data_IF_899494736961
#
_entry.id   IF_899494736961
#
_cell.length_a   1.000
_cell.length_b   1.000
_cell.length_c   1.000
_cell.angle_alpha   90.00
_cell.angle_beta   90.00
_cell.angle_gamma   90.00
#
_symmetry.space_group_name_H-M   'P 1'
#
loop_
_entity.id
_entity.type
_entity.pdbx_description
1 polymer ?
#
# COMPACT_ATOMS: atom_id res chain seq x y z
N UNK A 1 -3.97 -29.63 -6.71
CA UNK A 1 -5.13 -29.33 -7.11
C UNK A 1 -5.59 -28.02 -6.75
N UNK A 2 -5.82 -26.79 -8.03
CA UNK A 2 -6.49 -26.17 -6.86
C UNK A 2 -7.99 -26.07 -6.70
N UNK A 3 -7.29 -25.62 -5.63
CA UNK A 3 -9.08 -25.83 -4.71
C UNK A 3 -9.90 -24.12 -5.40
N UNK A 4 -11.51 -24.31 -5.78
CA UNK A 4 -12.27 -23.69 -6.03
C UNK A 4 -12.63 -22.86 -4.77
N UNK A 5 -12.21 -21.34 -4.90
CA UNK A 5 -13.23 -20.59 -4.06
C UNK A 5 -15.07 -21.31 -3.76
N UNK A 6 -15.03 -21.86 -2.89
CA UNK A 6 -16.56 -22.24 -2.25
C UNK A 6 -17.86 -20.88 -2.34
N UNK A 7 -17.16 -19.58 -2.57
CA UNK A 7 -17.95 -18.62 -2.35
C UNK A 7 -18.20 -18.48 -3.86
N UNK A 8 -17.41 -18.20 -4.87
CA UNK A 8 -17.84 -18.02 -6.09
C UNK A 8 -19.25 -18.35 -6.79
N UNK A 9 -20.19 -17.24 -6.90
CA UNK A 9 -21.66 -17.51 -6.93
C UNK A 9 -21.86 -17.79 -8.64
N UNK A 10 -21.09 -18.86 -9.41
CA UNK A 10 -21.22 -19.13 -10.44
C UNK A 10 -21.86 -18.38 -11.40
N UNK A 11 -21.28 -17.39 -11.83
CA UNK A 11 -21.89 -16.77 -13.44
C UNK A 11 -21.55 -17.65 -14.58
N UNK A 12 -22.87 -18.49 -14.81
CA UNK A 12 -23.43 -19.83 -15.57
C UNK A 12 -23.18 -18.78 -16.97
N UNK A 13 -22.57 -19.27 -18.13
CA UNK A 13 -22.54 -18.87 -19.87
C UNK A 13 -21.93 -18.00 -20.25
N UNK A 14 -20.65 -18.02 -20.92
CA UNK A 14 -20.40 -17.37 -21.61
C UNK A 14 -19.07 -16.51 -21.43
N UNK A 15 -17.63 -17.07 -21.82
CA UNK A 15 -16.21 -16.63 -21.78
C UNK A 15 -16.00 -16.11 -20.16
N UNK A 16 -15.46 -17.22 -19.18
CA UNK A 16 -15.23 -16.54 -17.82
C UNK A 16 -14.22 -15.28 -17.77
N UNK A 17 -14.91 -14.66 -17.41
CA UNK A 17 -14.37 -13.14 -17.22
C UNK A 17 -13.71 -13.30 -15.85
N UNK A 18 -12.52 -12.78 -16.12
CA UNK A 18 -11.71 -12.60 -14.81
C UNK A 18 -11.61 -11.48 -14.18
N UNK A 19 -12.32 -11.58 -12.71
CA UNK A 19 -12.53 -10.45 -12.35
C UNK A 19 -11.49 -9.54 -12.15
N UNK A 20 -11.66 -8.20 -11.95
CA UNK A 20 -10.89 -7.12 -11.76
C UNK A 20 -10.14 -6.98 -10.59
N UNK A 21 -10.12 -7.83 -9.54
CA UNK A 21 -9.52 -7.79 -8.38
C UNK A 21 -8.73 -8.72 -8.23
N UNK A 22 -8.75 -10.16 -9.06
CA UNK A 22 -7.56 -11.06 -9.26
C UNK A 22 -6.42 -10.12 -9.71
N UNK A 23 -6.15 -9.19 -10.13
CA UNK A 23 -4.94 -8.68 -11.25
C UNK A 23 -4.26 -8.07 -10.08
N UNK A 24 -5.05 -7.59 -8.83
CA UNK A 24 -4.23 -6.34 -7.91
C UNK A 24 -3.03 -7.72 -7.38
N UNK A 25 -3.36 -8.64 -6.61
CA UNK A 25 -2.68 -9.53 -6.20
C UNK A 25 -1.53 -10.12 -7.46
N UNK A 26 -1.78 -10.20 -8.44
CA UNK A 26 -0.38 -10.40 -9.62
C UNK A 26 0.48 -9.34 -9.99
N UNK A 27 -0.05 -8.03 -9.37
CA UNK A 27 1.05 -7.17 -9.47
C UNK A 27 1.28 -6.23 -8.70
N UNK A 28 1.92 -7.25 -7.09
CA UNK A 28 2.11 -6.34 -6.19
C UNK A 28 3.40 -5.73 -6.39
N UNK A 29 2.82 -4.07 -6.01
CA UNK A 29 4.06 -3.41 -6.51
C UNK A 29 4.33 -2.59 -4.81
N UNK A 30 5.66 -2.16 -5.07
CA UNK A 30 5.82 -1.44 -3.78
C UNK A 30 5.56 0.32 -4.09
N UNK A 31 5.38 0.73 -3.17
CA UNK A 31 5.23 2.56 -3.61
C UNK A 31 5.51 3.44 -4.85
N UNK A 32 7.10 3.11 -4.90
CA UNK A 32 7.96 3.74 -5.77
C UNK A 32 7.21 2.94 -6.85
N UNK A 33 7.36 1.53 -7.14
CA UNK A 33 7.19 0.97 -8.62
C UNK A 33 5.46 1.42 -8.94
N UNK A 34 4.83 1.27 -8.26
CA UNK A 34 3.43 1.82 -8.47
C UNK A 34 3.14 3.37 -8.95
N UNK A 35 3.78 4.77 -8.38
CA UNK A 35 4.07 5.32 -9.20
C UNK A 35 5.06 5.59 -10.59
N UNK A 36 6.22 4.90 -10.55
CA UNK A 36 6.94 4.69 -11.60
C UNK A 36 5.31 4.09 -12.87
N UNK A 37 4.88 2.80 -12.22
CA UNK A 37 3.94 2.58 -13.85
C UNK A 37 2.85 3.29 -13.50
N UNK A 38 2.13 3.65 -12.30
CA UNK A 38 1.50 4.87 -13.26
C UNK A 38 1.57 5.74 -14.63
N UNK A 39 3.00 6.75 -14.08
CA UNK A 39 3.34 7.22 -15.08
C UNK A 39 4.10 6.86 -16.75
N UNK A 40 4.22 5.52 -16.81
CA UNK A 40 4.59 4.80 -17.53
C UNK A 40 3.14 4.81 -18.37
N UNK A 41 2.27 4.14 -17.39
CA UNK A 41 1.22 3.80 -18.45
C UNK A 41 0.52 5.07 -18.94
N UNK A 42 0.21 6.16 -17.94
CA UNK A 42 -0.03 7.65 -18.65
C UNK A 42 1.17 8.02 -19.69
N UNK A 43 1.97 7.91 -20.18
CA UNK A 43 2.89 8.10 -21.07
C UNK A 43 2.55 7.23 -22.22
N UNK A 44 2.43 6.01 -22.38
CA UNK A 44 1.93 4.94 -22.67
C UNK A 44 0.91 5.24 -23.85
N UNK A 45 -0.56 5.31 -23.05
CA UNK A 45 -1.46 5.69 -23.36
C UNK A 45 -1.71 6.97 -24.20
N UNK A 46 -0.49 8.16 -24.02
CA UNK A 46 -0.39 9.26 -24.94
C UNK A 46 0.36 9.08 -25.78
N UNK A 47 1.02 8.39 -25.68
CA UNK A 47 2.05 7.57 -26.95
C UNK A 47 1.17 6.99 -28.48
N UNK A 48 0.46 6.39 -28.01
CA UNK A 48 -0.73 5.60 -28.63
C UNK A 48 -0.07 4.84 -29.46
N UNK A 49 1.28 4.20 -29.28
CA UNK A 49 2.13 3.14 -29.50
C UNK A 49 1.37 2.06 -31.30
N UNK A 50 0.71 1.67 -31.05
CA UNK A 50 -0.16 0.79 -31.54
C UNK A 50 -1.76 1.43 -33.02
N UNK A 51 -1.69 2.83 -32.16
CA UNK A 51 -2.75 3.47 -33.47
C UNK A 51 -3.92 2.88 -33.11
N UNK A 52 -4.67 2.37 -32.11
CA UNK A 52 -5.78 1.82 -31.90
C UNK A 52 -6.61 3.04 -31.55
N UNK A 53 -7.06 3.74 -32.54
CA UNK A 53 -8.23 5.13 -32.47
C UNK A 53 -9.45 5.15 -32.09
N UNK A 54 -10.18 5.39 -31.20
CA UNK A 54 -11.49 5.74 -31.39
C UNK A 54 -11.78 7.31 -30.74
N UNK A 55 -11.18 7.61 -29.27
CA UNK A 55 -11.32 9.08 -28.93
C UNK A 55 -10.07 9.77 -28.92
N UNK A 56 -9.51 10.80 -30.32
CA UNK A 56 -9.14 11.98 -29.52
C UNK A 56 -7.27 11.49 -29.84
N UNK A 57 -7.33 10.13 -30.52
CA UNK A 57 -6.01 9.67 -30.98
C UNK A 57 -5.42 8.62 -29.64
N UNK A 58 -6.38 8.44 -28.61
CA UNK A 58 -5.76 7.22 -27.33
C UNK A 58 -6.25 5.83 -27.83
N UNK A 59 -5.61 5.38 -27.13
CA UNK A 59 -5.57 3.54 -27.13
C UNK A 59 -7.03 3.05 -26.62
N UNK A 60 -8.39 2.65 -27.46
CA UNK A 60 -9.63 1.86 -26.64
C UNK A 60 -9.35 1.25 -25.48
N UNK A 61 -8.17 0.22 -25.27
CA UNK A 61 -8.12 -0.81 -24.35
C UNK A 61 -6.98 -0.56 -23.08
N UNK A 62 -6.94 1.08 -23.13
CA UNK A 62 -6.79 1.73 -22.07
C UNK A 62 -8.09 2.38 -21.26
N UNK A 63 -9.22 2.40 -22.12
CA UNK A 63 -10.34 3.55 -21.77
C UNK A 63 -11.96 2.86 -21.61
N UNK A 64 -11.87 1.70 -20.66
CA UNK A 64 -13.32 1.74 -19.31
C UNK A 64 -13.34 3.06 -18.81
N UNK A 65 -13.28 4.08 -19.20
CA UNK A 65 -13.91 5.57 -19.03
C UNK A 65 -13.64 6.22 -17.36
N UNK A 66 -12.95 5.24 -16.47
CA UNK A 66 -12.46 5.30 -15.29
C UNK A 66 -11.06 5.86 -14.86
N UNK A 67 -10.10 5.60 -15.63
CA UNK A 67 -8.53 5.60 -15.10
C UNK A 67 -7.85 6.97 -15.15
N UNK A 68 -8.32 7.34 -16.21
CA UNK A 68 -7.84 8.80 -16.13
C UNK A 68 -8.13 9.98 -15.22
N UNK A 69 -9.48 9.25 -14.70
CA UNK A 69 -10.46 10.26 -13.64
C UNK A 69 -9.69 10.05 -12.80
N UNK A 70 -9.64 8.49 -12.60
CA UNK A 70 -9.89 8.04 -10.83
C UNK A 70 -8.30 8.33 -10.58
N UNK A 71 -7.16 8.21 -11.48
CA UNK A 71 -5.62 8.22 -11.87
C UNK A 71 -5.59 9.69 -11.00
N UNK A 72 -6.32 10.50 -11.92
CA UNK A 72 -5.55 12.19 -11.47
C UNK A 72 -6.48 12.32 -9.89
N UNK A 73 -7.68 11.82 -10.13
CA UNK A 73 -8.37 12.47 -8.50
C UNK A 73 -7.49 11.52 -7.11
N UNK A 74 -6.69 10.04 -7.74
CA UNK A 74 -5.85 9.46 -7.05
C UNK A 74 -4.80 10.04 -6.59
N UNK A 75 -4.34 11.02 -7.85
CA UNK A 75 -2.56 11.84 -7.66
C UNK A 75 -3.18 13.40 -7.06
N UNK A 76 -4.67 13.73 -6.96
CA UNK A 76 -4.52 15.31 -6.84
C UNK A 76 -5.56 14.95 -5.23
N UNK A 77 -5.36 13.60 -4.57
CA UNK A 77 -5.55 13.24 -3.28
C UNK A 77 -4.59 12.80 -2.58
N UNK A 78 -3.34 12.19 -3.05
CA UNK A 78 -2.12 11.84 -2.79
C UNK A 78 -1.86 10.36 -2.92
N UNK A 79 -3.33 9.75 -3.52
CA UNK A 79 -2.91 7.90 -3.85
C UNK A 79 -2.38 7.61 -5.31
N UNK A 80 -1.97 6.86 -4.59
CA UNK A 80 -1.49 6.06 -5.75
C UNK A 80 -2.05 4.74 -6.23
N UNK A 81 -2.81 4.92 -7.46
CA UNK A 81 -3.24 3.60 -7.91
C UNK A 81 -2.74 2.98 -8.85
N UNK A 82 -2.01 1.55 -9.15
CA UNK A 82 -1.38 1.27 -10.27
C UNK A 82 -2.41 0.60 -10.82
N UNK A 83 -2.33 0.58 -12.58
CA UNK A 83 -3.17 0.15 -13.17
C UNK A 83 -2.88 -1.38 -12.97
N UNK A 84 -3.38 -2.48 -13.26
CA UNK A 84 -3.32 -3.60 -13.78
C UNK A 84 -3.98 -4.24 -15.31
N UNK A 85 -3.29 -5.06 -15.78
CA UNK A 85 -3.42 -5.39 -17.11
C UNK A 85 -4.22 -7.32 -17.62
N UNK A 86 -4.73 -7.17 -18.33
CA UNK A 86 -4.62 -8.51 -19.01
C UNK A 86 -4.86 -8.86 -20.43
N UNK A 87 -4.39 -10.31 -20.74
CA UNK A 87 -4.52 -10.48 -22.33
C UNK A 87 -5.99 -10.91 -22.89
N UNK A 88 -6.73 -10.42 -23.20
CA UNK A 88 -8.09 -10.59 -23.53
C UNK A 88 -8.19 -11.76 -24.30
N UNK A 89 -7.13 -11.99 -25.07
CA UNK A 89 -6.62 -13.09 -26.11
C UNK A 89 -6.57 -14.63 -25.90
N UNK A 90 -5.79 -14.54 -24.06
CA UNK A 90 -5.73 -15.58 -23.63
C UNK A 90 -6.48 -15.67 -22.48
N UNK A 91 -7.82 -15.76 -22.19
CA UNK A 91 -8.90 -15.91 -21.25
C UNK A 91 -8.59 -15.06 -20.56
N UNK A 92 -8.14 -13.72 -20.52
CA UNK A 92 -8.41 -12.55 -19.70
C UNK A 92 -7.36 -13.06 -18.69
N UNK A 93 -6.07 -13.66 -19.08
CA UNK A 93 -5.17 -14.03 -18.10
C UNK A 93 -4.59 -12.92 -17.52
N UNK A 94 -4.25 -12.58 -15.88
CA UNK A 94 -3.06 -11.30 -16.22
C UNK A 94 -1.85 -11.27 -16.57
N UNK A 95 -1.77 -10.06 -17.36
CA UNK A 95 0.02 -9.71 -17.75
C UNK A 95 0.73 -9.03 -16.68
N UNK A 96 1.45 -9.70 -15.86
CA UNK A 96 2.48 -9.28 -14.88
C UNK A 96 3.40 -7.94 -15.47
N UNK A 97 2.54 -6.35 -15.19
CA UNK A 97 2.81 -4.88 -15.37
C UNK A 97 4.22 -4.96 -15.83
N UNK A 98 5.26 -4.09 -15.79
CA UNK A 98 6.21 -3.07 -15.19
C UNK A 98 6.42 -3.05 -14.27
N UNK A 99 7.76 -3.71 -13.44
CA UNK A 99 7.95 -4.16 -12.07
C UNK A 99 6.91 -5.42 -11.53
N UNK A 100 6.25 -5.88 -12.10
CA UNK A 100 5.22 -6.95 -11.26
C UNK A 100 6.23 -8.07 -10.76
N UNK A 101 6.08 -8.47 -9.60
CA UNK A 101 7.00 -9.86 -9.50
C UNK A 101 6.81 -11.00 -10.43
N UNK A 102 7.98 -11.70 -10.96
CA UNK A 102 8.35 -12.61 -11.77
C UNK A 102 8.55 -11.62 -13.03
N UNK A 103 8.05 -10.70 -13.64
CA UNK A 103 8.75 -9.82 -15.00
C UNK A 103 9.74 -9.56 -14.72
N UNK A 104 10.48 -9.65 -16.07
CA UNK A 104 11.54 -9.12 -16.64
C UNK A 104 11.94 -7.83 -16.27
N UNK A 105 11.25 -6.66 -15.46
CA UNK A 105 11.29 -5.06 -15.11
C UNK A 105 11.08 -5.25 -13.45
N UNK A 106 10.80 -6.42 -12.66
CA UNK A 106 10.87 -6.89 -11.25
C UNK A 106 11.33 -5.74 -10.44
N UNK A 107 12.84 -5.65 -10.47
CA UNK A 107 13.67 -5.20 -9.68
C UNK A 107 13.88 -3.91 -10.31
N UNK A 108 13.29 -3.09 -11.02
CA UNK A 108 13.33 -1.50 -11.51
C UNK A 108 12.63 -0.84 -10.50
N UNK A 109 13.25 0.72 -10.33
CA UNK A 109 12.86 0.93 -9.63
C UNK A 109 11.70 1.95 -10.15
N UNK A 110 10.59 2.87 -9.70
CA UNK A 110 9.69 3.55 -10.34
C UNK A 110 10.51 4.69 -11.10
N UNK A 111 11.25 4.89 -10.92
CA UNK A 111 12.15 6.17 -12.35
C UNK A 111 12.51 5.03 -13.21
N UNK A 112 12.89 4.05 -13.47
CA UNK A 112 13.37 2.84 -14.46
C UNK A 112 12.13 2.29 -15.24
N UNK A 113 10.69 2.52 -14.40
CA UNK A 113 10.37 1.96 -15.18
C UNK A 113 9.24 3.50 -15.65
N UNK A 114 9.21 4.37 -15.25
CA UNK A 114 8.70 5.32 -15.61
C UNK A 114 9.35 5.66 -17.48
N UNK A 115 10.74 5.74 -17.08
CA UNK A 115 11.63 6.28 -18.18
C UNK A 115 11.86 5.14 -19.50
N UNK A 116 12.65 4.48 -18.36
CA UNK A 116 13.20 3.58 -19.68
C UNK A 116 12.36 2.34 -20.11
N UNK A 117 11.53 2.15 -19.63
CA UNK A 117 10.44 0.86 -20.11
C UNK A 117 9.52 1.58 -21.45
N UNK A 118 10.31 1.25 -22.79
CA UNK A 118 9.72 1.88 -24.11
C UNK A 118 8.06 1.39 -23.74
N UNK A 119 7.58 2.16 -24.47
CA UNK A 119 5.64 2.19 -24.76
C UNK A 119 5.57 1.04 -25.20
N UNK A 120 6.35 0.10 -26.20
CA UNK A 120 6.06 -1.36 -27.13
C UNK A 120 5.78 -1.97 -25.93
N UNK A 121 6.61 -1.88 -24.77
CA UNK A 121 6.14 -3.36 -23.63
C UNK A 121 5.45 -4.02 -23.41
N UNK A 122 4.03 -3.23 -23.63
CA UNK A 122 2.48 -3.83 -23.39
C UNK A 122 2.25 -4.47 -24.41
N UNK A 123 2.33 -5.56 -24.51
CA UNK A 123 1.66 -6.04 -25.86
C UNK A 123 0.37 -5.55 -26.15
N UNK A 124 0.09 -5.63 -27.86
CA UNK A 124 -0.82 -4.84 -28.28
C UNK A 124 -2.37 -5.44 -27.75
N UNK A 125 -2.34 -6.70 -27.89
CA UNK A 125 -3.48 -7.36 -26.84
C UNK A 125 -4.28 -7.10 -26.09
N UNK A 126 -3.30 -6.60 -24.60
CA UNK A 126 -3.20 -6.41 -23.76
C UNK A 126 -3.57 -5.56 -23.12
N UNK A 127 -4.83 -5.59 -22.76
CA UNK A 127 -5.90 -3.89 -21.80
C UNK A 127 -5.17 -3.87 -20.88
N UNK A 128 -5.90 -3.05 -20.05
CA UNK A 128 -5.94 -2.03 -18.55
C UNK A 128 -7.28 -2.68 -18.62
N UNK A 129 -7.50 -2.82 -17.07
CA UNK A 129 -8.32 -3.47 -16.44
C UNK A 129 -9.05 -3.08 -15.08
N UNK A 130 -8.28 -2.82 -13.90
CA UNK A 130 -8.78 -2.57 -13.08
C UNK A 130 -7.60 -1.52 -12.41
N UNK A 131 -7.72 -0.49 -11.28
CA UNK A 131 -6.66 -0.12 -10.56
C UNK A 131 -6.80 -0.52 -8.94
N UNK A 132 -5.12 -0.42 -8.69
CA UNK A 132 -4.96 -1.59 -7.42
C UNK A 132 -4.89 -0.48 -6.32
N UNK A 133 -4.35 -0.74 -4.93
CA UNK A 133 -4.34 -0.01 -4.20
C UNK A 133 -3.61 -1.83 -3.24
N UNK A 134 -2.54 -1.02 -2.49
CA UNK A 134 -1.39 -2.15 -1.84
C UNK A 134 -2.43 -2.32 -0.84
N UNK A 135 -2.99 -3.58 -0.83
CA UNK A 135 -3.48 -4.43 0.48
C UNK A 135 -2.25 -5.39 0.99
N UNK A 136 -2.75 -5.51 2.99
CA UNK A 136 -1.96 -5.28 3.47
C UNK A 136 -1.65 -6.45 4.74
N UNK A 137 -3.07 -6.42 5.44
CA UNK A 137 -3.37 -7.38 6.72
C UNK A 137 -3.93 -8.77 6.48
N UNK A 138 -3.47 -9.96 7.08
CA UNK A 138 -4.56 -11.14 7.25
C UNK A 138 -6.08 -10.53 7.63
N UNK A 139 -6.65 -11.45 7.65
CA UNK A 139 -8.36 -11.16 8.34
C UNK A 139 -8.35 -11.16 9.31
N UNK A 140 -7.55 -11.93 10.30
CA UNK A 140 -7.59 -12.19 11.32
C UNK A 140 -6.68 -10.91 12.64
N UNK A 141 -6.15 -10.39 11.56
CA UNK A 141 -4.58 -9.17 12.27
C UNK A 141 -5.76 -7.97 12.58
N UNK A 142 -6.03 -8.54 14.15
CA UNK A 142 -6.51 -6.72 15.54
C UNK A 142 -6.18 -5.45 14.52
N UNK A 143 -7.31 -4.55 14.52
CA UNK A 143 -6.52 -3.28 14.57
C UNK A 143 -7.44 -2.71 15.72
N UNK A 144 -6.97 -1.40 16.27
CA UNK A 144 -7.36 -0.91 17.64
C UNK A 144 -8.62 -0.25 17.26
N UNK A 145 -9.79 -0.23 17.54
CA UNK A 145 -11.12 0.61 17.47
C UNK A 145 -10.86 1.19 18.65
N UNK A 146 -12.40 2.02 18.92
CA UNK A 146 -12.89 2.66 20.40
C UNK A 146 -13.22 2.09 21.34
N UNK A 147 -13.62 0.94 20.79
CA UNK A 147 -14.41 -0.36 21.76
C UNK A 147 -12.91 -1.01 22.06
N UNK A 148 -12.01 -1.27 21.66
CA UNK A 148 -11.11 -1.90 21.94
C UNK A 148 -10.65 -2.51 20.43
N UNK A 149 -9.17 -3.70 20.33
CA UNK A 149 -9.17 -4.25 19.48
C UNK A 149 -10.07 -5.10 19.06
N UNK A 150 -10.25 -5.58 17.61
CA UNK A 150 -11.18 -6.11 16.58
C UNK A 150 -10.22 -6.27 15.58
N UNK A 151 -10.91 -7.75 15.23
CA UNK A 151 -10.16 -8.20 13.94
C UNK A 151 -10.36 -7.48 12.34
N UNK A 152 -9.71 -7.18 11.80
CA UNK A 152 -10.08 -6.45 10.31
C UNK A 152 -11.22 -6.49 9.48
N UNK A 153 -10.74 -8.14 9.46
CA UNK A 153 -12.05 -9.11 8.45
C UNK A 153 -13.38 -8.83 9.57
N UNK A 154 -13.49 -8.52 10.69
CA UNK A 154 -14.82 -9.10 11.60
C UNK A 154 -15.23 -6.89 11.54
N UNK A 155 -13.88 -6.32 11.52
CA UNK A 155 -14.77 -4.75 11.74
C UNK A 155 -15.17 -4.31 10.02
N UNK A 156 -14.82 -4.86 9.12
CA UNK A 156 -15.65 -4.34 7.81
C UNK A 156 -16.57 -5.35 7.88
N UNK A 157 -16.72 -6.55 8.34
CA UNK A 157 -17.87 -7.38 7.83
C UNK A 157 -19.45 -6.37 9.31
N UNK A 158 -18.93 -5.92 10.11
CA UNK A 158 -20.06 -6.10 11.14
C UNK A 158 -19.81 -4.43 10.38
N UNK A 159 -19.49 -3.64 9.93
CA UNK A 159 -19.35 -1.96 9.27
C UNK A 159 -19.20 -1.54 10.79
N UNK A 160 -18.10 -1.10 11.18
CA UNK A 160 -16.92 -0.68 12.18
C UNK A 160 -16.80 0.17 11.22
N UNK A 161 -16.46 1.73 12.14
CA UNK A 161 -15.68 2.82 11.22
C UNK A 161 -15.24 3.73 12.45
N UNK A 162 -14.85 3.10 14.04
CA UNK A 162 -14.90 3.99 14.67
C UNK A 162 -13.27 3.50 15.21
N UNK A 163 -12.36 4.16 14.34
CA UNK A 163 -10.44 3.28 14.47
C UNK A 163 -10.46 4.77 15.11
N UNK A 164 -9.28 3.72 15.99
CA UNK A 164 -8.19 4.83 16.94
C UNK A 164 -6.79 5.26 16.30
N UNK A 165 -6.44 6.55 16.14
CA UNK A 165 -4.99 6.51 15.83
C UNK A 165 -4.37 7.78 16.48
N UNK A 166 -3.23 8.11 16.00
CA UNK A 166 -2.29 8.63 16.33
C UNK A 166 -2.77 10.49 16.28
N UNK A 167 -2.39 10.73 17.52
CA UNK A 167 -3.12 12.67 17.11
C UNK A 167 -1.84 13.08 16.56
N UNK A 168 -2.17 14.12 15.60
CA UNK A 168 -1.08 15.11 14.61
C UNK A 168 0.50 15.41 15.67
N UNK A 169 0.32 15.15 17.00
CA UNK A 169 1.08 15.75 17.91
C UNK A 169 2.22 14.95 18.62
N UNK A 170 1.27 13.54 18.60
CA UNK A 170 2.23 12.29 19.05
C UNK A 170 3.36 12.27 18.97
N UNK A 171 4.28 11.96 19.78
CA UNK A 171 5.63 11.67 19.77
C UNK A 171 6.07 10.15 20.37
N UNK A 172 7.26 9.43 20.15
CA UNK A 172 7.45 8.39 20.87
C UNK A 172 7.85 8.57 22.65
N UNK A 173 8.01 9.92 22.90
CA UNK A 173 7.92 9.45 24.56
C UNK A 173 6.81 10.10 25.29
N UNK A 174 5.41 10.23 24.25
CA UNK A 174 4.65 11.00 24.64
C UNK A 174 3.13 10.35 23.35
N UNK A 175 3.16 8.80 23.36
CA UNK A 175 1.75 8.64 21.99
C UNK A 175 0.82 9.17 23.09
N UNK A 176 -0.19 10.25 22.31
CA UNK A 176 -1.40 10.13 22.62
C UNK A 176 -2.90 9.73 21.29
N UNK A 177 -3.37 8.98 21.68
CA UNK A 177 -4.41 8.67 20.75
C UNK A 177 -5.66 9.50 20.83
N UNK A 178 -6.17 9.50 19.24
CA UNK A 178 -7.53 10.27 19.06
C UNK A 178 -8.41 8.69 18.74
N UNK A 179 -10.01 9.55 18.47
CA UNK A 179 -11.25 8.79 17.66
C UNK A 179 -10.80 9.36 16.58
N UNK A 180 -11.03 8.73 15.73
CA UNK A 180 -10.98 9.02 13.98
C UNK A 180 -11.93 7.93 13.56
N UNK A 181 -12.10 7.92 11.80
CA UNK A 181 -13.32 7.12 11.16
C UNK A 181 -12.34 6.80 10.47
N UNK A 182 -13.00 5.35 10.33
CA UNK A 182 -12.57 4.80 8.84
C UNK A 182 -13.39 5.30 7.32
N UNK A 183 -12.40 6.04 6.18
CA UNK A 183 -13.06 6.69 5.40
C UNK A 183 -13.47 5.32 4.63
N UNK A 184 -12.62 3.99 4.39
CA UNK A 184 -13.01 3.26 3.57
C UNK A 184 -11.70 1.98 4.02
N UNK A 185 -12.35 0.45 3.80
CA UNK A 185 -11.37 -0.45 4.13
C UNK A 185 -11.14 -0.83 2.81
N UNK A 186 -9.74 -1.32 2.25
CA UNK A 186 -9.57 -2.06 1.01
C UNK A 186 -9.54 -3.54 1.60
N UNK A 187 -10.48 -4.69 0.68
CA UNK A 187 -10.38 -5.64 0.76
C UNK A 187 -9.79 -5.99 -0.73
N UNK A 188 -8.80 -7.30 -0.66
CA UNK A 188 -8.62 -8.32 -1.93
C UNK A 188 -9.98 -8.90 -2.27
N UNK A 189 -10.41 -8.59 -3.08
CA UNK A 189 -11.89 -9.66 -3.52
C UNK A 189 -12.31 -10.56 -3.68
N UNK A 190 -10.84 -11.59 -3.84
CA UNK A 190 -10.70 -12.46 -3.84
C UNK A 190 -10.03 -12.87 -2.82
N UNK A 191 -9.63 -14.55 -2.64
CA UNK A 191 -8.83 -15.34 -2.12
C UNK A 191 -7.30 -15.34 -3.17
N UNK A 192 -6.21 -15.03 -2.72
CA UNK A 192 -5.12 -15.33 -3.80
C UNK A 192 -3.64 -15.39 -2.96
N UNK A 193 -2.57 -16.02 -4.09
CA UNK A 193 -1.71 -16.17 -3.05
C UNK A 193 -0.39 -15.10 -2.40
N UNK A 194 -0.56 -14.97 -1.54
CA UNK A 194 0.18 -13.95 -0.53
C UNK A 194 1.28 -13.99 0.03
N UNK A 195 2.55 -13.65 -0.19
CA UNK A 195 3.72 -13.53 1.12
C UNK A 195 3.41 -12.87 2.68
N UNK A 196 3.04 -13.70 3.39
CA UNK A 196 3.03 -13.27 4.71
C UNK A 196 4.34 -13.20 5.60
N UNK A 197 4.23 -12.20 6.10
CA UNK A 197 5.31 -12.15 7.12
C UNK A 197 4.75 -12.11 8.39
N UNK A 198 5.03 -13.07 9.61
CA UNK A 198 4.65 -13.17 10.53
C UNK A 198 5.91 -12.77 11.48
N UNK A 199 5.95 -11.81 12.60
CA UNK A 199 7.08 -11.43 13.39
C UNK A 199 6.59 -11.92 15.14
N UNK A 200 7.25 -12.37 15.67
CA UNK A 200 7.50 -12.89 17.21
C UNK A 200 8.23 -11.72 18.27
N UNK A 201 7.49 -11.59 19.08
CA UNK A 201 8.55 -9.91 19.71
C UNK A 201 8.91 -10.50 21.12
N UNK A 202 9.95 -10.16 21.92
CA UNK A 202 10.28 -10.21 23.11
C UNK A 202 9.36 -10.57 24.31
N UNK A 203 8.11 -9.60 23.94
CA UNK A 203 7.45 -9.35 24.87
C UNK A 203 6.26 -10.37 24.79
N UNK A 204 6.79 -10.98 23.56
CA UNK A 204 5.38 -12.04 23.79
C UNK A 204 4.02 -11.44 22.32
N UNK A 205 4.30 -11.16 21.92
CA UNK A 205 3.53 -10.43 21.02
C UNK A 205 4.38 -10.77 19.63
N UNK A 206 2.62 -11.34 18.34
CA UNK A 206 2.45 -11.19 17.33
C UNK A 206 1.70 -10.64 15.91
N UNK A 207 2.92 -10.20 15.48
CA UNK A 207 2.36 -9.36 14.01
C UNK A 207 1.99 -9.89 12.93
N UNK A 208 1.32 -10.43 11.90
CA UNK A 208 1.27 -10.71 10.51
C UNK A 208 0.50 -9.65 9.86
N UNK A 209 1.49 -9.68 8.73
CA UNK A 209 1.45 -8.67 7.54
C UNK A 209 2.14 -9.06 6.40
N UNK A 210 1.56 -8.33 5.04
CA UNK A 210 2.48 -8.78 3.98
C UNK A 210 3.90 -8.18 4.23
N UNK A 211 4.55 -8.41 3.10
CA UNK A 211 5.78 -8.17 2.81
C UNK A 211 6.26 -6.75 2.76
N UNK A 212 5.31 -5.90 2.25
CA UNK A 212 4.97 -4.19 2.04
C UNK A 212 4.60 -3.40 2.83
N UNK A 213 3.99 -4.23 3.69
CA UNK A 213 3.56 -3.35 4.85
C UNK A 213 4.51 -2.74 5.62
N UNK A 214 4.19 -1.34 5.89
CA UNK A 214 4.69 -0.11 6.46
C UNK A 214 4.44 -0.11 8.16
N UNK A 215 6.10 -0.80 9.11
CA UNK A 215 5.81 -0.38 10.25
C UNK A 215 6.69 -0.15 10.99
N UNK A 216 6.71 0.65 11.94
CA UNK A 216 7.14 2.25 12.96
C UNK A 216 7.88 1.47 13.75
N UNK A 217 8.90 2.03 13.38
CA UNK A 217 10.53 1.47 13.84
C UNK A 217 11.06 2.32 15.14
N UNK A 218 11.91 2.18 16.02
CA UNK A 218 12.17 3.04 16.90
C UNK A 218 13.00 4.01 16.95
N UNK A 219 13.23 4.38 15.45
CA UNK A 219 14.05 5.69 15.04
C UNK A 219 12.56 6.61 14.76
N UNK A 220 11.65 5.77 14.77
CA UNK A 220 10.33 6.84 14.42
C UNK A 220 9.95 6.72 12.23
N UNK A 221 10.80 6.07 11.83
CA UNK A 221 10.50 5.59 10.45
C UNK A 221 9.81 4.89 10.25
N UNK A 222 9.20 4.71 9.14
CA UNK A 222 8.53 3.46 8.59
C UNK A 222 9.27 2.89 7.76
N UNK A 223 9.46 1.02 7.93
CA UNK A 223 9.90 0.08 7.38
C UNK A 223 8.97 -1.27 6.88
N UNK A 224 9.51 -1.21 5.47
CA UNK A 224 8.37 -2.36 5.25
C UNK A 224 9.41 -3.62 5.70
N UNK A 225 7.84 -4.74 6.05
CA UNK A 225 8.05 -5.78 6.54
C UNK A 225 9.18 -6.66 6.09
N UNK A 226 9.21 -6.61 5.23
CA UNK A 226 10.54 -7.59 4.27
C UNK A 226 11.58 -7.05 4.49
N UNK A 227 12.06 -5.57 5.34
CA UNK A 227 13.26 -5.11 5.60
C UNK A 227 13.27 -5.11 6.94
N UNK A 228 12.32 -5.69 7.65
CA UNK A 228 13.00 -6.41 9.31
C UNK A 228 13.25 -7.76 9.46
N UNK A 229 14.26 -7.92 10.35
CA UNK A 229 14.63 -9.04 10.83
C UNK A 229 15.00 -9.23 11.74
N UNK A 230 15.49 -10.82 12.48
CA UNK A 230 15.52 -10.90 13.90
C UNK A 230 16.66 -9.83 14.41
N UNK A 231 16.74 -9.41 15.55
CA UNK A 231 17.29 -8.21 16.01
C UNK A 231 17.15 -6.48 15.87
N UNK A 232 16.09 -6.41 14.72
CA UNK A 232 15.26 -5.34 14.83
C UNK A 232 14.53 -4.91 15.78
N UNK A 233 13.41 -4.04 16.11
CA UNK A 233 12.42 -4.06 17.20
C UNK A 233 11.18 -3.45 16.43
N UNK A 234 9.80 -3.79 16.64
CA UNK A 234 8.75 -2.61 16.90
C UNK A 234 8.26 -2.22 17.66
N UNK A 235 8.02 -1.16 17.46
CA UNK A 235 7.13 -0.02 18.59
C UNK A 235 5.86 -0.28 18.75
N UNK A 236 4.97 -0.92 20.49
CA UNK A 236 4.40 -0.74 21.13
C UNK A 236 3.15 0.01 20.61
N UNK A 237 2.22 0.03 21.06
CA UNK A 237 0.57 1.26 20.73
C UNK A 237 1.28 1.85 22.79
N UNK A 238 2.12 1.40 23.48
CA UNK A 238 2.55 2.02 24.64
C UNK A 238 3.95 2.87 24.14
N UNK A 239 4.42 2.82 23.09
CA UNK A 239 5.96 3.51 22.88
C UNK A 239 6.52 2.67 22.99
N UNK A 240 6.79 1.59 23.98
CA UNK A 240 8.15 0.63 24.32
C UNK A 240 8.72 0.04 23.15
N UNK A 241 9.80 0.02 22.91
CA UNK A 241 10.85 -0.92 21.95
C UNK A 241 10.57 -2.26 22.23
N UNK A 242 10.17 -3.19 21.19
CA UNK A 242 10.02 -4.47 21.34
C UNK A 242 10.54 -5.07 20.41
N UNK A 243 11.49 -6.20 20.67
CA UNK A 243 12.57 -6.62 19.58
C UNK A 243 12.21 -7.70 18.80
N UNK A 244 12.30 -7.93 17.39
CA UNK A 244 12.04 -8.78 17.17
C UNK A 244 12.97 -10.35 17.01
N UNK A 245 12.38 -11.63 17.79
CA UNK A 245 12.79 -12.81 18.41
C UNK A 245 12.77 -13.72 17.63
N UNK A 246 12.34 -13.87 16.51
CA UNK A 246 11.65 -14.37 15.33
C UNK A 246 10.49 -13.71 14.19
N UNK A 247 10.99 -14.43 12.96
CA UNK A 247 10.07 -14.48 12.18
C UNK A 247 9.65 -15.43 11.48
N UNK A 248 8.59 -15.45 10.34
CA UNK A 248 8.11 -16.89 9.64
C UNK A 248 7.62 -16.06 8.45
N UNK A 249 7.74 -16.76 7.22
CA UNK A 249 7.49 -16.17 5.79
C UNK A 249 6.58 -17.21 5.47
N UNK A 250 5.74 -17.42 4.93
CA UNK A 250 4.45 -18.39 4.45
C UNK A 250 3.99 -17.28 3.03
N UNK A 251 3.88 -18.47 1.87
CA UNK A 251 2.80 -18.15 1.05
C UNK A 251 1.62 -18.71 1.64
N UNK A 252 0.46 -17.95 1.18
CA UNK A 252 -0.54 -18.06 2.29
C UNK A 252 -1.80 -17.64 0.77
N UNK A 253 -3.02 -18.83 0.44
CA UNK A 253 -4.04 -18.48 -0.19
C UNK A 253 -4.84 -17.51 1.11
N UNK A 254 -5.22 -15.78 0.79
CA UNK A 254 -6.10 -15.44 1.81
C UNK A 254 -6.05 -14.14 1.35
N UNK A 255 -7.26 -13.38 1.64
CA UNK A 255 -7.29 -12.20 1.38
C UNK A 255 -7.00 -11.31 2.48
N UNK A 256 -6.31 -10.25 1.61
CA UNK A 256 -5.71 -9.29 2.78
C UNK A 256 -7.00 -8.07 2.67
N UNK A 257 -6.50 -7.39 3.98
CA UNK A 257 -7.39 -6.05 4.18
C UNK A 257 -6.54 -4.78 4.24
N UNK A 258 -6.98 -3.61 4.38
CA UNK A 258 -6.35 -2.29 4.83
C UNK A 258 -7.15 -1.66 5.02
N UNK A 259 -6.96 -0.54 5.49
CA UNK A 259 -7.85 0.99 6.85
C UNK A 259 -7.31 1.77 6.11
N UNK A 260 -7.83 3.41 5.63
CA UNK A 260 -7.70 4.21 5.68
C UNK A 260 -8.76 4.99 6.41
N UNK A 261 -8.09 5.61 7.12
CA UNK A 261 -8.27 6.63 8.25
C UNK A 261 -8.84 8.15 7.38
N UNK A 262 -9.56 8.41 7.85
CA UNK A 262 -10.34 9.71 7.40
C UNK A 262 -9.46 11.31 6.94
N UNK A 263 -8.83 11.16 8.11
CA UNK A 263 -7.28 12.24 8.28
C UNK A 263 -6.09 12.13 7.21
N UNK A 264 -5.78 13.61 6.89
CA UNK A 264 -4.65 13.57 5.56
C UNK A 264 -3.47 13.87 6.54
N UNK A 265 -3.75 13.61 8.21
CA UNK A 265 -2.25 13.66 8.75
C UNK A 265 -1.58 12.99 8.52
N UNK A 266 -0.01 13.14 8.68
CA UNK A 266 0.63 12.04 8.64
C UNK A 266 0.34 11.22 9.45
N UNK A 267 0.91 11.84 10.99
CA UNK A 267 1.47 11.06 12.32
C UNK A 267 -0.01 10.58 12.45
N UNK A 268 -1.40 10.58 12.24
CA UNK A 268 -2.99 10.40 12.98
C UNK A 268 -3.33 9.43 11.49
N UNK A 269 -2.19 9.02 10.51
CA UNK A 269 -2.24 7.48 9.36
C UNK A 269 -1.30 6.65 9.96
N UNK A 270 -1.04 6.77 11.73
CA UNK A 270 -0.49 5.47 11.98
C UNK A 270 -1.89 5.00 13.15
N UNK A 271 -1.85 3.76 12.85
CA UNK A 271 -2.91 2.96 13.30
C UNK A 271 -1.99 1.74 14.29
N UNK A 272 -3.08 1.26 15.36
CA UNK A 272 -2.97 0.05 16.20
C UNK A 272 -2.96 -1.14 15.59
N UNK A 273 -1.81 -1.96 14.91
CA UNK A 273 -1.79 -3.33 14.67
C UNK A 273 -1.77 -4.34 15.30
N UNK A 274 -2.30 -5.10 15.99
CA UNK A 274 -1.89 -6.02 17.24
C UNK A 274 -1.14 -5.90 18.21
N UNK A 275 -1.37 -4.75 18.79
CA UNK A 275 -0.86 -3.60 19.68
C UNK A 275 0.50 -2.72 18.98
N UNK A 276 0.50 -3.23 17.98
CA UNK A 276 2.22 -2.35 17.64
C UNK A 276 1.25 -1.12 16.61
N UNK A 277 2.32 -0.56 16.71
CA UNK A 277 2.11 1.11 15.61
C UNK A 277 2.39 1.04 14.34
N UNK A 278 1.51 1.14 13.19
CA UNK A 278 1.30 0.52 11.74
C UNK A 278 1.12 1.03 11.20
N UNK A 279 1.45 1.59 10.08
CA UNK A 279 0.96 2.96 8.67
C UNK A 279 0.05 2.40 8.31
N UNK A 280 -1.07 3.52 8.23
CA UNK A 280 -2.65 2.69 7.85
C UNK A 280 -1.97 2.79 6.04
N UNK A 281 -3.35 2.45 5.44
CA UNK A 281 -3.65 2.47 4.01
C UNK A 281 -2.73 3.68 3.27
N UNK A 282 -2.82 5.06 3.82
CA UNK A 282 -2.60 6.18 3.31
C UNK A 282 -1.08 6.54 3.17
N UNK A 283 -0.12 5.64 3.99
CA UNK A 283 0.72 5.34 4.34
C UNK A 283 1.45 4.80 2.70
N UNK A 284 0.85 3.50 2.92
CA UNK A 284 1.42 2.87 1.72
C UNK A 284 0.90 3.34 0.12
N UNK A 285 0.24 4.40 0.45
CA UNK A 285 -0.18 4.90 -1.28
C UNK A 285 0.34 6.19 -1.29
N UNK A 286 0.83 6.71 -0.49
CA UNK A 286 0.71 8.56 -0.46
C UNK A 286 1.85 9.40 0.01
N UNK A 287 2.87 8.96 1.51
CA UNK A 287 3.35 9.47 2.14
C UNK A 287 4.59 8.49 2.73
N UNK A 288 5.15 7.69 1.94
CA UNK A 288 6.30 7.07 2.70
C UNK A 288 7.70 8.03 2.05
N UNK A 289 7.49 8.70 1.58
CA UNK A 289 8.78 9.02 0.95
C UNK A 289 8.45 10.78 2.33
N UNK A 290 7.54 11.24 2.46
CA UNK A 290 7.20 12.65 3.11
C UNK A 290 7.66 12.45 4.57
N UNK A 291 7.29 11.26 4.82
CA UNK A 291 7.14 10.96 6.67
C UNK A 291 8.47 10.73 7.08
N UNK A 292 9.80 9.63 6.36
CA UNK A 292 10.94 9.76 6.45
C UNK A 292 11.43 11.48 6.12
N UNK A 293 10.83 12.24 5.72
CA UNK A 293 11.62 13.49 5.89
C UNK A 293 11.33 14.20 6.82
N UNK A 294 9.97 14.26 7.55
CA UNK A 294 9.37 14.75 8.83
C UNK A 294 9.96 14.28 9.95
N UNK A 295 9.95 13.16 9.71
CA UNK A 295 10.70 12.04 10.97
C UNK A 295 11.98 12.54 11.12
N UNK A 296 13.02 12.36 10.03
CA UNK A 296 14.15 12.64 10.33
C UNK A 296 14.51 14.06 10.97
N UNK A 297 13.44 14.68 10.24
CA UNK A 297 13.87 16.31 10.85
C UNK A 297 13.66 16.66 12.16
N UNK A 298 13.15 15.93 13.27
CA UNK A 298 12.94 15.73 15.06
C UNK A 298 13.77 15.28 15.52
N UNK A 299 14.56 14.00 14.71
CA UNK A 299 15.59 13.66 15.28
C UNK A 299 17.20 14.19 14.72
N UNK A 300 17.10 15.17 13.99
CA UNK A 300 18.63 15.66 13.85
C UNK A 300 19.19 16.30 15.04
N UNK A 301 20.03 15.62 15.58
CA UNK A 301 20.84 16.65 17.00
C UNK A 301 21.09 18.10 16.66
N UNK A 302 20.91 18.77 17.48
CA UNK A 302 20.74 20.33 17.76
C UNK A 302 21.92 20.64 16.69
N UNK A 303 23.23 20.41 17.24
CA UNK A 303 24.39 19.92 16.85
C UNK A 303 24.77 19.94 14.99
N UNK A 304 23.57 19.65 14.14
CA UNK A 304 23.56 19.21 13.25
C UNK A 304 22.91 20.37 12.54
N UNK A 305 21.83 20.89 13.16
CA UNK A 305 20.95 22.47 12.64
C UNK A 305 22.15 23.34 12.51
N UNK A 306 22.17 24.09 11.66
CA UNK A 306 22.94 25.37 11.58
C UNK A 306 22.67 26.24 12.05
N UNK A 307 23.12 26.63 13.46
CA UNK A 307 22.66 27.61 14.50
C UNK A 307 22.62 29.31 13.70
N UNK A 308 21.96 29.62 12.64
CA UNK A 308 21.54 31.25 12.66
C UNK A 308 21.61 31.92 14.02
N UNK A 309 22.88 32.64 14.68
CA UNK A 309 23.04 33.31 15.91
C UNK A 309 22.21 34.57 15.27
N UNK A 310 21.26 34.86 16.35
CA UNK A 310 20.11 36.09 15.82
C UNK A 310 20.99 37.26 16.34
N UNK A 311 21.26 37.83 15.66
CA UNK A 311 21.60 39.01 16.01
C UNK A 311 21.20 39.71 17.13
N UNK A 312 22.01 40.44 17.91
CA UNK A 312 21.56 41.70 18.92
C UNK A 312 21.16 42.35 17.99
N UNK A 313 20.14 43.04 18.89
CA UNK A 313 18.98 44.26 18.63
C UNK A 313 19.97 45.02 19.26
N UNK A 314 20.60 46.45 18.71
CA UNK A 314 21.01 47.29 19.39
C UNK A 314 19.67 47.99 19.56
N UNK A 315 19.55 48.78 21.24
CA UNK A 315 18.55 49.19 21.73
C UNK A 315 18.59 50.91 21.74
N UNK A 316 17.53 51.32 21.67
CA UNK A 316 17.86 53.00 21.66
C UNK A 316 16.83 53.05 22.94
#
# INVERSE_FOLDING_TARGET
MMETDPDDPGGGGGGTWVPYNYRCTYDQLGPDQAYGRQKWAKRWQQGNPYGATQWGGLDMRFWNSSFSLEANNASLAGTWLYPVYVDPNNMYAPWPGPGAPGSATAGYTGAQIQYDIPGTYKPASVQMDALCEPGCYSPDQEILLARGPLAIGEALATGRRDLVTLTPGATFSALTFMDNQVERYTLDAKLAEQEIVTFHTEAGGSLRVTTEHPLVVPDGSLKKARELGVGDSLVTRAGKVDPIISLEKSLEWIRTYNVRPVTTDPTSNIVVAQGFLSGSQRFQSEYVDELNRLLLRDNVPDSAVPYTAEGNLPSP
#
